data_IF_711097971383
#
_entry.id   IF_711097971383
#
_cell.length_a   1.000
_cell.length_b   1.000
_cell.length_c   1.000
_cell.angle_alpha   90.00
_cell.angle_beta   90.00
_cell.angle_gamma   90.00
#
_symmetry.space_group_name_H-M   'P 1'
#
loop_
_entity.id
_entity.type
_entity.pdbx_description
1 polymer ?
#
# COMPACT_ATOMS: atom_id res chain seq x y z
N UNK A 1 -23.25 9.72 -10.55
CA UNK A 1 -22.77 9.26 -9.10
C UNK A 1 -21.33 9.16 -9.61
N UNK A 2 -20.43 9.39 -8.25
CA UNK A 2 -18.96 9.21 -8.54
C UNK A 2 -18.72 7.72 -8.16
N UNK A 3 -17.86 7.73 -9.09
CA UNK A 3 -16.78 5.96 -9.11
C UNK A 3 -16.02 5.93 -7.38
N UNK A 4 -15.59 4.42 -7.21
CA UNK A 4 -15.74 4.40 -5.98
C UNK A 4 -14.30 3.40 -5.94
N UNK A 5 -13.40 3.96 -5.06
CA UNK A 5 -12.11 3.51 -5.11
C UNK A 5 -12.02 3.22 -3.55
N UNK A 6 -11.86 1.78 -3.45
CA UNK A 6 -11.40 0.89 -1.96
C UNK A 6 -9.88 1.07 -1.73
N UNK A 7 -9.27 1.14 -0.76
CA UNK A 7 -8.21 1.99 0.03
C UNK A 7 -7.82 1.17 1.14
N UNK A 8 -6.73 -0.20 0.92
CA UNK A 8 -6.08 -1.11 1.79
C UNK A 8 -4.80 -0.46 2.04
N UNK A 9 -4.68 -0.28 3.54
CA UNK A 9 -3.83 0.44 3.74
C UNK A 9 -4.20 1.84 3.62
N UNK A 10 -4.96 2.49 4.10
CA UNK A 10 -6.06 3.41 3.96
C UNK A 10 -5.26 5.04 5.10
N UNK A 11 -5.00 4.17 6.31
CA UNK A 11 -4.24 4.51 7.59
C UNK A 11 -2.67 5.03 7.08
N UNK A 12 -2.08 4.43 6.66
CA UNK A 12 -0.67 4.31 5.80
C UNK A 12 -0.44 6.12 5.41
N UNK A 13 1.08 6.01 5.39
CA UNK A 13 1.76 7.84 4.35
C UNK A 13 1.02 8.05 3.31
N UNK A 14 0.90 7.09 2.48
CA UNK A 14 0.52 6.79 1.09
C UNK A 14 -1.02 6.84 0.61
N UNK A 15 -1.78 5.88 2.13
CA UNK A 15 -3.24 5.95 1.70
C UNK A 15 -4.27 7.44 1.87
N UNK A 16 -3.18 8.43 3.59
CA UNK A 16 -4.02 9.24 3.47
C UNK A 16 -3.55 10.72 2.52
N UNK A 17 -2.52 10.78 1.70
CA UNK A 17 -2.48 11.47 0.89
C UNK A 17 -3.75 10.98 -0.54
N UNK A 18 -3.66 10.15 -0.84
CA UNK A 18 -4.75 9.34 -1.70
C UNK A 18 -5.86 10.00 -1.20
N UNK A 19 -6.54 10.28 -0.02
CA UNK A 19 -7.95 10.41 0.68
C UNK A 19 -7.77 11.90 0.26
N UNK A 20 -6.91 12.46 1.05
CA UNK A 20 -6.81 14.01 0.59
C UNK A 20 -7.03 14.90 -0.81
N UNK A 21 -6.25 13.76 -1.46
CA UNK A 21 -6.02 14.03 -2.95
C UNK A 21 -7.38 13.77 -3.73
N UNK A 22 -8.03 12.71 -3.75
CA UNK A 22 -8.85 12.08 -4.91
C UNK A 22 -10.39 11.91 -3.83
N UNK A 23 -10.79 12.53 -2.32
CA UNK A 23 -12.00 11.92 -2.00
C UNK A 23 -13.19 13.53 -2.67
N UNK A 24 -12.43 14.71 -3.19
CA UNK A 24 -13.40 15.53 -4.04
C UNK A 24 -13.70 14.98 -5.42
N UNK A 25 -13.42 13.96 -5.79
CA UNK A 25 -13.07 13.61 -7.34
C UNK A 25 -13.75 12.19 -7.28
N UNK A 26 -13.52 11.27 -6.14
CA UNK A 26 -14.23 9.42 -6.41
C UNK A 26 -15.03 9.45 -4.23
N UNK A 27 -15.68 8.43 -4.80
CA UNK A 27 -16.58 8.17 -3.04
C UNK A 27 -15.14 7.10 -2.55
N UNK A 28 -15.06 7.43 -1.28
CA UNK A 28 -13.61 6.65 -1.01
C UNK A 28 -13.97 5.66 -0.02
N UNK A 29 -13.45 4.40 -0.47
CA UNK A 29 -13.75 3.56 0.78
C UNK A 29 -12.34 2.93 1.12
N UNK A 30 -12.30 4.12 2.82
CA UNK A 30 -11.12 3.56 3.41
C UNK A 30 -11.15 1.93 4.54
N UNK A 31 -9.63 1.37 4.43
CA UNK A 31 -10.29 -0.03 5.08
C UNK A 31 -8.98 0.11 6.18
N UNK A 32 -9.48 0.09 7.11
CA UNK A 32 -8.66 -0.22 8.62
C UNK A 32 -8.82 -1.39 9.11
N UNK A 33 -7.83 -1.60 9.95
CA UNK A 33 -8.48 -2.44 10.82
C UNK A 33 -8.73 -2.13 12.48
N UNK A 34 -8.15 -0.81 12.72
CA UNK A 34 -9.15 -0.49 13.78
C UNK A 34 -10.47 0.47 13.79
N UNK A 35 -11.46 0.71 14.87
CA UNK A 35 -12.58 0.76 14.67
C UNK A 35 -11.96 2.37 14.69
N UNK A 36 -12.55 3.32 13.76
CA UNK A 36 -12.00 4.52 13.73
C UNK A 36 -13.47 5.48 13.98
N UNK A 37 -13.74 5.94 14.84
CA UNK A 37 -15.20 7.23 14.85
C UNK A 37 -14.85 7.83 13.40
N UNK A 38 -16.53 7.95 13.22
CA UNK A 38 -16.39 8.80 11.97
C UNK A 38 -15.99 10.11 12.12
N UNK A 39 -15.45 11.29 11.16
CA UNK A 39 -15.37 12.81 11.42
C UNK A 39 -16.88 12.30 10.88
N UNK A 40 -17.63 13.74 11.29
CA UNK A 40 -19.04 13.94 10.77
C UNK A 40 -18.92 14.87 9.96
N UNK A 41 -17.66 15.42 8.97
CA UNK A 41 -17.90 16.14 7.64
C UNK A 41 -16.95 15.15 6.53
N UNK A 42 -16.68 14.23 6.62
CA UNK A 42 -16.03 13.32 5.39
C UNK A 42 -16.35 12.76 4.70
N UNK A 43 -16.54 13.03 2.61
CA UNK A 43 -17.50 11.76 2.01
C UNK A 43 -16.55 10.52 2.03
N UNK A 44 -15.49 10.56 3.00
CA UNK A 44 -14.47 8.92 3.00
C UNK A 44 -15.07 7.84 4.27
N UNK A 45 -16.12 6.72 3.64
CA UNK A 45 -16.75 5.55 3.99
C UNK A 45 -15.04 4.95 4.55
N UNK A 46 -15.52 4.27 6.10
CA UNK A 46 -14.57 3.77 6.53
C UNK A 46 -15.20 2.40 6.87
N UNK A 47 -14.04 1.19 6.64
CA UNK A 47 -14.84 0.06 6.94
C UNK A 47 -13.63 -0.72 7.48
N UNK A 48 -14.27 -1.15 8.86
CA UNK A 48 -13.24 -1.93 9.70
C UNK A 48 -13.00 -3.50 8.89
N UNK A 49 -11.94 -4.01 8.74
CA UNK A 49 -11.66 -5.34 8.22
C UNK A 49 -10.45 -6.11 8.42
N UNK A 50 -10.41 -7.35 8.75
CA UNK A 50 -9.75 -8.17 8.65
C UNK A 50 -9.85 -8.75 7.52
N UNK A 51 -8.31 -8.33 6.81
CA UNK A 51 -7.62 -9.18 5.42
C UNK A 51 -7.35 -10.37 5.36
N UNK A 52 -7.39 -10.90 7.07
CA UNK A 52 -6.91 -12.26 6.69
C UNK A 52 -8.49 -13.12 6.49
N UNK A 53 -9.38 -12.42 7.16
CA UNK A 53 -10.77 -13.18 6.73
C UNK A 53 -11.10 -12.98 5.13
N UNK A 54 -11.34 -14.34 4.24
CA UNK A 54 -11.66 -13.35 2.90
C UNK A 54 -13.07 -13.10 2.78
N UNK A 55 -13.97 -13.91 3.49
CA UNK A 55 -15.79 -13.11 3.84
C UNK A 55 -15.48 -11.84 4.28
N UNK A 56 -14.71 -11.62 5.28
CA UNK A 56 -14.82 -9.57 5.74
C UNK A 56 -14.14 -8.81 4.54
N UNK A 57 -13.49 -9.54 3.99
CA UNK A 57 -12.23 -8.74 2.59
C UNK A 57 -13.29 -8.95 1.48
N UNK A 58 -14.48 -9.77 0.85
CA UNK A 58 -15.22 -9.57 0.15
C UNK A 58 -16.38 -8.03 0.40
N UNK A 59 -17.25 -8.49 1.70
CA UNK A 59 -17.54 -7.79 2.53
C UNK A 59 -16.90 -5.99 2.03
N UNK A 60 -15.92 -6.09 2.65
CA UNK A 60 -15.25 -4.60 2.33
C UNK A 60 -14.90 -4.40 1.14
N UNK A 61 -14.72 -4.67 -0.29
CA UNK A 61 -14.65 -4.57 -1.23
C UNK A 61 -16.27 -4.32 -1.71
N UNK A 62 -17.30 -4.48 -1.42
CA UNK A 62 -18.63 -4.36 -2.00
C UNK A 62 -19.17 -3.04 -2.68
N UNK A 63 -18.96 -2.70 -3.91
CA UNK A 63 -19.45 -1.54 -4.54
C UNK A 63 -18.34 -0.75 -5.10
N UNK A 64 -17.11 -1.39 -4.98
CA UNK A 64 -15.85 -0.60 -5.36
C UNK A 64 -15.80 -1.12 -6.73
N UNK A 65 -15.38 0.69 -7.65
CA UNK A 65 -14.70 0.09 -8.84
C UNK A 65 -13.49 0.20 -9.46
N UNK A 66 -12.54 0.36 -8.35
CA UNK A 66 -11.26 0.51 -8.37
C UNK A 66 -10.73 0.31 -6.92
N UNK A 67 -9.81 -0.66 -6.70
CA UNK A 67 -9.23 -0.67 -5.62
C UNK A 67 -7.46 -0.54 -5.57
N UNK A 68 -7.21 -0.25 -4.11
CA UNK A 68 -5.89 0.38 -4.42
C UNK A 68 -5.22 -0.49 -3.04
N UNK A 69 -4.22 -0.96 -3.47
CA UNK A 69 -3.39 -1.74 -2.40
C UNK A 69 -2.33 -1.21 -1.94
N UNK A 70 -2.01 -0.88 -0.67
CA UNK A 70 -1.11 -0.55 0.11
C UNK A 70 -0.82 -1.26 1.07
N UNK A 71 -1.25 -2.07 1.74
CA UNK A 71 -0.98 -3.15 2.63
C UNK A 71 0.62 -3.51 2.69
N UNK A 72 1.32 -3.44 3.27
CA UNK A 72 2.81 -4.12 3.89
C UNK A 72 2.81 -4.69 5.87
N UNK A 73 3.12 -6.03 5.54
CA UNK A 73 3.23 -6.39 7.39
C UNK A 73 4.65 -5.90 7.21
N UNK A 74 4.92 -4.81 8.12
CA UNK A 74 6.24 -4.60 8.70
C UNK A 74 6.04 -5.17 10.13
N UNK A 75 5.83 -5.60 10.66
CA UNK A 75 5.93 -6.29 12.20
C UNK A 75 5.58 -7.92 11.90
N UNK A 76 6.24 -8.61 12.81
CA UNK A 76 5.55 -10.46 12.75
C UNK A 76 4.22 -10.04 13.30
N UNK A 77 3.58 -10.79 12.61
CA UNK A 77 2.07 -10.87 13.17
C UNK A 77 1.80 -11.88 14.58
N UNK A 78 1.29 -11.09 15.54
CA UNK A 78 1.03 -12.20 16.82
C UNK A 78 0.41 -13.21 16.58
N UNK A 79 -0.45 -13.13 15.83
CA UNK A 79 -1.31 -14.16 15.76
C UNK A 79 -1.12 -15.47 15.13
N UNK A 80 0.37 -15.60 14.19
CA UNK A 80 0.83 -16.75 13.84
C UNK A 80 2.22 -16.75 14.14
N UNK A 81 2.28 -17.68 15.50
CA UNK A 81 3.62 -17.77 15.47
C UNK A 81 4.29 -18.41 14.79
N UNK A 82 4.12 -18.96 13.49
CA UNK A 82 5.06 -19.75 12.54
C UNK A 82 5.08 -19.13 11.43
N UNK A 83 4.22 -17.96 10.88
CA UNK A 83 4.46 -17.71 9.19
C UNK A 83 5.33 -16.13 9.36
N UNK A 84 6.62 -16.00 8.65
CA UNK A 84 7.01 -15.11 8.02
C UNK A 84 6.46 -14.05 7.57
N UNK A 85 6.71 -13.26 8.03
CA UNK A 85 5.89 -11.69 7.12
C UNK A 85 5.51 -11.96 5.67
N UNK A 86 6.55 -12.35 4.60
CA UNK A 86 6.12 -13.21 3.84
C UNK A 86 4.87 -13.68 3.06
N UNK A 87 4.89 -14.88 4.45
CA UNK A 87 3.64 -15.84 3.84
C UNK A 87 2.40 -14.56 4.47
N UNK A 88 2.71 -13.93 5.32
CA UNK A 88 1.37 -13.17 6.07
C UNK A 88 0.77 -11.87 4.50
N UNK A 89 2.11 -11.44 3.48
CA UNK A 89 1.71 -10.27 3.00
C UNK A 89 1.12 -10.85 1.55
N UNK A 90 1.77 -12.23 1.04
CA UNK A 90 1.03 -13.61 0.51
C UNK A 90 -0.66 -13.82 0.95
N UNK A 91 -0.92 -13.80 1.66
CA UNK A 91 -1.99 -14.21 2.41
C UNK A 91 -3.08 -13.02 2.14
N UNK A 92 -2.57 -11.99 2.44
CA UNK A 92 -3.72 -10.67 2.55
C UNK A 92 -3.88 -10.29 1.02
N UNK A 93 -2.75 -10.03 0.12
CA UNK A 93 -2.88 -9.95 -0.90
C UNK A 93 -3.53 -10.54 -1.82
N UNK A 94 -3.66 -12.74 -2.07
CA UNK A 94 -4.23 -13.26 -1.98
C UNK A 94 -6.45 -12.67 -1.69
N UNK A 95 -6.50 -12.80 -0.86
CA UNK A 95 -7.65 -12.48 0.05
C UNK A 95 -8.38 -11.50 -0.58
N UNK A 96 -7.24 -10.36 -0.90
CA UNK A 96 -7.64 -9.31 -1.21
C UNK A 96 -8.00 -8.98 -2.74
N UNK A 97 -7.26 -9.78 -3.46
CA UNK A 97 -7.18 -10.35 -5.46
C UNK A 97 -8.21 -10.77 -5.66
N UNK A 98 -8.80 -11.75 -4.51
CA UNK A 98 -10.20 -12.78 -4.76
C UNK A 98 -11.43 -11.80 -4.35
N UNK A 99 -11.26 -11.17 -3.35
CA UNK A 99 -12.55 -10.45 -3.00
C UNK A 99 -12.65 -9.18 -4.24
N UNK A 100 -11.52 -8.89 -4.85
CA UNK A 100 -12.23 -7.76 -5.67
C UNK A 100 -12.47 -8.64 -7.28
N UNK A 101 -12.06 -9.56 -7.72
CA UNK A 101 -12.62 -10.29 -8.59
C UNK A 101 -14.05 -10.92 -8.31
N UNK A 102 -14.29 -11.16 -7.27
CA UNK A 102 -15.53 -11.12 -6.60
C UNK A 102 -16.58 -10.08 -6.52
N UNK A 103 -16.20 -9.15 -6.78
CA UNK A 103 -16.92 -8.14 -6.16
C UNK A 103 -16.84 -6.97 -8.15
N UNK A 104 -16.25 -7.84 -9.11
CA UNK A 104 -16.30 -7.15 -10.02
C UNK A 104 -15.42 -5.70 -10.06
N UNK A 105 -14.45 -5.44 -9.32
CA UNK A 105 -13.91 -4.77 -9.21
C UNK A 105 -12.67 -4.05 -10.67
N UNK A 106 -12.85 -3.13 -11.56
CA UNK A 106 -12.62 -2.60 -12.67
C UNK A 106 -10.87 -2.86 -12.99
N UNK A 107 -10.49 -2.17 -12.06
CA UNK A 107 -8.46 -2.60 -11.61
C UNK A 107 -8.25 -2.57 -10.26
N UNK A 108 -7.32 -3.06 -10.28
CA UNK A 108 -6.23 -3.31 -9.16
C UNK A 108 -5.36 -2.17 -9.21
N UNK A 109 -4.98 -1.15 -8.43
CA UNK A 109 -3.48 -0.25 -8.66
C UNK A 109 -2.70 -1.00 -7.07
N UNK A 110 -1.40 -1.00 -7.86
CA UNK A 110 -0.95 -1.71 -6.53
C UNK A 110 0.95 -0.56 -5.98
N UNK A 111 1.19 -0.41 -5.36
CA UNK A 111 2.50 0.73 -5.57
C UNK A 111 3.80 -0.67 -4.57
N UNK A 112 4.20 -0.85 -5.38
CA UNK A 112 5.78 -1.93 -5.27
C UNK A 112 7.04 -0.91 -5.43
N UNK A 113 8.12 -2.22 -5.04
CA UNK A 113 8.99 -1.49 -4.83
C UNK A 113 9.84 -1.42 -6.25
N UNK A 114 11.08 -0.94 -6.42
CA UNK A 114 11.70 -1.04 -7.33
C UNK A 114 12.21 -2.33 -7.61
N UNK A 115 12.61 -2.47 -8.83
CA UNK A 115 12.86 -4.17 -9.10
C UNK A 115 14.21 -4.33 -9.79
N UNK A 116 15.57 -4.23 -9.01
CA UNK A 116 17.15 -4.40 -10.18
C UNK A 116 16.91 -5.56 -10.75
N UNK A 117 17.39 -5.46 -12.17
CA UNK A 117 17.33 -6.24 -13.34
C UNK A 117 18.09 -7.63 -12.70
N UNK A 118 19.26 -7.27 -12.01
CA UNK A 118 20.55 -8.35 -12.51
C UNK A 118 21.46 -8.29 -10.52
N UNK A 119 20.25 -7.99 -9.88
CA UNK A 119 20.97 -7.95 -8.26
C UNK A 119 20.01 -9.52 -7.83
N UNK A 120 20.67 -9.74 -6.41
CA UNK A 120 19.66 -10.59 -6.03
C UNK A 120 18.98 -10.38 -5.35
N UNK A 121 17.46 -10.26 -5.39
CA UNK A 121 16.69 -8.86 -4.51
C UNK A 121 16.64 -9.79 -3.03
N UNK A 122 16.74 -8.17 -1.87
CA UNK A 122 16.38 -8.45 -0.81
C UNK A 122 14.96 -9.41 -0.36
N UNK A 123 15.33 -9.67 0.62
CA UNK A 123 13.85 -10.69 1.25
C UNK A 123 12.65 -9.99 0.88
N UNK A 124 12.80 -8.68 1.56
CA UNK A 124 11.39 -7.59 1.58
C UNK A 124 11.42 -6.76 0.13
N UNK A 125 12.57 -7.04 -1.27
CA UNK A 125 11.83 -6.97 -2.24
C UNK A 125 11.32 -8.19 -2.72
N UNK A 126 11.68 -9.44 -2.95
CA UNK A 126 11.06 -10.31 -3.18
C UNK A 126 9.95 -10.35 -2.79
N UNK A 127 9.20 -10.39 -1.92
CA UNK A 127 8.28 -10.61 -1.24
C UNK A 127 7.13 -9.66 -1.62
N UNK A 128 7.60 -8.46 -2.34
CA UNK A 128 6.58 -7.43 -3.26
C UNK A 128 6.71 -7.43 -4.01
N UNK A 129 7.44 -8.59 -5.21
CA UNK A 129 7.31 -9.06 -5.83
C UNK A 129 6.57 -9.77 -5.96
N UNK A 130 6.38 -10.90 -5.24
CA UNK A 130 5.13 -11.64 -5.19
C UNK A 130 4.13 -11.55 -4.61
N UNK A 131 3.72 -10.60 -4.26
CA UNK A 131 2.35 -9.42 -3.48
C UNK A 131 1.96 -9.06 -4.95
N UNK A 132 2.64 -8.19 -5.69
CA UNK A 132 2.71 -8.07 -7.18
C UNK A 132 1.92 -9.36 -8.17
N UNK A 133 2.79 -10.25 -8.50
CA UNK A 133 2.31 -11.03 -8.89
C UNK A 133 0.94 -12.19 -8.39
N UNK A 134 0.66 -11.90 -6.98
CA UNK A 134 -0.66 -12.34 -6.58
C UNK A 134 -2.00 -12.10 -6.96
N UNK A 135 -1.75 -10.38 -6.62
CA UNK A 135 -2.45 -9.24 -7.19
C UNK A 135 -3.21 -9.27 -8.39
N UNK A 136 -2.11 -9.58 -9.31
CA UNK A 136 -2.56 -9.71 -10.71
C UNK A 136 -2.63 -10.93 -11.47
N UNK A 137 -2.92 -12.21 -10.54
CA UNK A 137 -2.63 -13.75 -10.99
C UNK A 137 -4.32 -13.68 -11.14
N UNK A 138 -5.13 -12.91 -11.18
CA UNK A 138 -6.74 -12.87 -11.80
C UNK A 138 -7.03 -12.17 -12.15
N UNK A 139 -8.41 -12.47 -13.17
CA UNK A 139 -8.88 -11.70 -14.30
C UNK A 139 -9.52 -10.27 -14.40
N UNK A 140 -8.23 -9.30 -13.24
CA UNK A 140 -8.88 -8.18 -13.16
C UNK A 140 -7.20 -7.32 -13.19
N UNK A 141 -7.20 -6.33 -14.04
CA UNK A 141 -6.19 -5.64 -14.60
C UNK A 141 -5.44 -4.99 -13.10
N UNK A 142 -4.29 -5.05 -13.39
CA UNK A 142 -3.55 -4.65 -12.33
C UNK A 142 -2.56 -3.53 -12.86
N UNK A 143 -2.52 -2.44 -12.25
CA UNK A 143 -1.49 -1.38 -12.95
C UNK A 143 -0.37 -1.32 -11.40
N UNK A 144 0.57 -2.21 -11.64
CA UNK A 144 1.65 -1.91 -10.59
C UNK A 144 2.66 -0.48 -11.09
N UNK A 145 2.66 0.31 -9.89
CA UNK A 145 3.68 1.50 -9.80
C UNK A 145 4.83 0.90 -8.99
N UNK A 146 6.04 0.48 -9.64
CA UNK A 146 7.17 0.10 -8.53
C UNK A 146 7.75 1.96 -8.64
N UNK A 147 8.40 2.18 -7.02
CA UNK A 147 8.77 3.67 -6.49
C UNK A 147 9.87 3.22 -5.92
N UNK A 148 10.81 3.78 -5.77
CA UNK A 148 12.36 3.97 -4.69
C UNK A 148 11.54 4.36 -3.49
N UNK A 149 12.12 5.34 -2.90
CA UNK A 149 11.64 6.02 -1.95
C UNK A 149 10.73 7.76 -2.00
N UNK A 150 9.55 6.87 -1.19
CA UNK A 150 8.69 8.30 -1.49
C UNK A 150 8.66 9.21 -0.51
N UNK A 151 8.83 10.41 -0.94
CA UNK A 151 9.34 11.35 -0.36
C UNK A 151 8.11 12.35 -0.09
N UNK A 152 7.64 13.24 1.68
CA UNK A 152 6.83 13.93 1.16
C UNK A 152 6.19 14.02 3.17
N UNK A 153 5.90 15.40 3.33
CA UNK A 153 5.32 15.17 4.28
C UNK A 153 4.39 14.09 5.03
N UNK A 154 4.96 14.21 6.31
CA UNK A 154 4.14 12.84 6.77
C UNK A 154 4.64 11.48 6.47
N UNK A 155 5.95 11.18 5.52
CA UNK A 155 6.64 10.20 5.49
C UNK A 155 7.73 9.38 6.32
N UNK A 156 8.20 8.83 6.61
CA UNK A 156 8.67 7.79 8.03
C UNK A 156 10.23 8.23 7.65
N UNK A 157 10.20 7.93 6.24
CA UNK A 157 11.52 7.77 5.74
C UNK A 157 12.52 9.10 5.52
N UNK A 158 11.98 10.40 5.32
CA UNK A 158 12.07 10.97 5.12
C UNK A 158 12.44 12.00 6.31
N UNK A 159 11.82 11.27 7.57
CA UNK A 159 12.16 11.70 8.60
C UNK A 159 12.81 11.23 9.38
N UNK A 160 13.20 9.88 9.11
CA UNK A 160 14.46 9.55 9.73
C UNK A 160 15.67 9.87 8.93
N UNK A 161 15.87 9.96 7.57
CA UNK A 161 17.13 10.69 7.22
C UNK A 161 17.50 12.22 7.94
N UNK A 162 16.32 12.53 8.01
CA UNK A 162 16.90 14.27 8.39
C UNK A 162 16.98 14.30 9.63
N UNK A 163 16.42 13.74 10.60
CA UNK A 163 16.34 13.17 12.08
C UNK A 163 18.31 12.82 12.42
N UNK A 164 18.58 11.88 11.43
CA UNK A 164 19.82 11.49 11.30
C UNK A 164 20.62 12.65 11.07
N UNK A 165 20.77 13.34 9.78
CA UNK A 165 21.74 14.36 9.75
C UNK A 165 21.74 15.47 10.32
N UNK A 166 20.99 15.62 11.30
CA UNK A 166 20.81 17.24 12.54
C UNK A 166 21.42 16.27 13.47
N UNK A 167 21.30 15.23 13.89
CA UNK A 167 21.67 14.71 15.21
C UNK A 167 22.91 14.25 15.32
N UNK A 168 23.47 13.45 14.60
CA UNK A 168 24.50 12.84 14.53
C UNK A 168 25.77 13.84 13.85
N UNK A 169 26.49 14.42 15.23
CA UNK A 169 27.62 15.14 14.29
C UNK A 169 28.92 14.40 13.01
N UNK A 170 28.79 13.20 13.53
CA UNK A 170 29.88 12.15 12.48
C UNK A 170 28.92 10.74 12.81
N UNK A 171 28.57 10.64 10.87
CA UNK A 171 27.83 9.62 10.79
C UNK A 171 29.01 8.61 10.22
N UNK A 172 29.18 7.55 10.49
CA UNK A 172 29.84 6.45 9.95
C UNK A 172 28.70 5.49 8.72
N UNK A 173 28.90 5.69 8.01
CA UNK A 173 27.93 5.41 6.76
C UNK A 173 28.91 3.55 5.85
N UNK A 174 27.45 2.97 6.50
CA UNK A 174 28.07 1.64 5.79
C UNK A 174 28.01 1.78 4.49
N UNK A 175 28.61 0.08 4.11
CA UNK A 175 28.74 0.22 2.26
C UNK A 175 27.31 0.00 1.67
N UNK A 176 26.53 -0.30 2.39
CA UNK A 176 25.09 -0.19 1.91
C UNK A 176 24.44 1.14 1.12
N UNK A 177 24.81 2.00 2.37
CA UNK A 177 24.76 3.66 1.75
C UNK A 177 25.16 3.99 0.44
N UNK A 178 26.01 3.43 0.23
CA UNK A 178 26.72 3.45 -1.78
C UNK A 178 25.46 3.15 -2.63
N UNK A 179 24.50 2.04 -2.08
CA UNK A 179 23.25 1.67 -3.06
C UNK A 179 22.40 2.74 -3.36
N UNK A 180 22.59 2.51 -5.24
CA UNK A 180 21.77 3.72 -5.92
C UNK A 180 19.98 3.34 -5.47
N UNK A 181 19.34 4.61 -5.26
CA UNK A 181 18.17 5.00 -5.38
C UNK A 181 17.89 6.13 -5.85
N UNK A 182 16.11 6.14 -6.15
CA UNK A 182 15.85 6.65 -7.52
C UNK A 182 14.67 7.22 -6.02
N UNK A 183 14.78 8.23 -5.23
CA UNK A 183 13.40 8.79 -4.63
C UNK A 183 12.78 9.24 -5.85
N UNK A 184 11.19 9.72 -5.15
CA UNK A 184 10.34 10.32 -5.68
C UNK A 184 9.28 11.09 -4.75
N UNK A 185 8.72 12.40 -5.22
CA UNK A 185 7.84 12.72 -4.44
C UNK A 185 6.56 11.88 -4.18
N UNK A 186 5.99 12.30 -2.80
CA UNK A 186 4.65 11.81 -3.01
C UNK A 186 3.56 12.67 -4.46
N UNK A 187 3.46 13.98 -4.25
CA UNK A 187 2.44 14.48 -5.27
C UNK A 187 2.62 13.77 -6.86
N UNK A 188 4.23 13.44 -6.90
CA UNK A 188 4.33 12.77 -8.18
C UNK A 188 3.57 11.37 -8.51
N UNK A 189 3.76 10.81 -7.50
CA UNK A 189 3.23 9.16 -7.38
C UNK A 189 1.30 9.44 -7.00
N UNK A 190 0.71 10.20 -6.79
CA UNK A 190 -0.51 10.79 -6.84
C UNK A 190 -0.94 10.90 -8.41
N UNK A 191 -0.10 11.70 -8.83
CA UNK A 191 -0.38 12.09 -10.44
C UNK A 191 -0.20 10.78 -11.35
N UNK A 192 0.62 9.78 -11.19
CA UNK A 192 0.63 8.55 -11.96
C UNK A 192 -0.37 8.26 -11.10
N UNK A 193 -0.95 7.55 -10.03
CA UNK A 193 -2.13 7.05 -9.24
C UNK A 193 -3.21 7.41 -10.51
N UNK A 194 -3.62 8.99 -10.75
CA UNK A 194 -4.27 9.36 -11.08
C UNK A 194 -4.62 9.06 -12.94
N UNK A 195 -3.63 8.94 -13.23
CA UNK A 195 -3.47 8.69 -14.59
C UNK A 195 -3.35 7.47 -15.51
N UNK A 196 -3.36 6.23 -13.90
CA UNK A 196 -3.37 4.80 -14.02
C UNK A 196 -4.89 4.19 -14.38
#
# INVERSE_FOLDING_TARGET
>A
MKEKIVIAGATGFIGRWIIETFANEYDIIALTRNIIKPSLNTTVEWRNVDLYSISNTEKALKGADYAIYLVHSMQPSTRLNQSSFEDTDLLLADNFSRAAEKNKVKQIIYIGGIVPKNQHLSKHLSSRLEVEKILGSRNIPLTSIRAGIIIGPGGSSFKIITNLINNLPIMVCPKWTLSMNQPIDIFNVLEIVRKS
#
